data_IF_026290010536
#
_entry.id   IF_026290010536
#
_cell.length_a   1.000
_cell.length_b   1.000
_cell.length_c   1.000
_cell.angle_alpha   90.00
_cell.angle_beta   90.00
_cell.angle_gamma   90.00
#
_symmetry.space_group_name_H-M   'P 1'
#
loop_
_entity.id
_entity.type
_entity.pdbx_description
1 polymer ?
#
# COMPACT_ATOMS: atom_id res chain seq x y z
N UNK A 1 -41.81 -12.24 11.79
CA UNK A 1 -40.41 -12.95 11.54
C UNK A 1 -39.36 -11.68 11.33
N UNK A 2 -38.60 -11.39 12.57
CA UNK A 2 -37.13 -10.49 12.83
C UNK A 2 -36.16 -11.39 11.74
N UNK A 3 -35.83 -10.44 10.77
CA UNK A 3 -34.86 -10.54 10.38
C UNK A 3 -33.38 -9.93 10.73
N UNK A 4 -32.78 -10.69 11.81
CA UNK A 4 -31.55 -10.50 12.40
C UNK A 4 -30.43 -9.70 11.50
N UNK A 5 -30.30 -8.59 11.22
CA UNK A 5 -28.78 -8.04 10.74
C UNK A 5 -27.50 -8.90 10.87
N UNK A 6 -27.33 -9.24 9.53
CA UNK A 6 -26.25 -10.10 9.23
C UNK A 6 -25.24 -9.58 9.95
N UNK A 7 -24.46 -10.04 10.66
CA UNK A 7 -23.08 -9.70 11.91
C UNK A 7 -21.77 -9.86 10.17
N UNK A 8 -21.49 -8.90 10.08
CA UNK A 8 -20.21 -8.39 8.91
C UNK A 8 -18.93 -9.74 9.91
N UNK A 9 -18.45 -9.99 8.39
CA UNK A 9 -17.60 -11.26 9.00
C UNK A 9 -16.52 -10.16 9.22
N UNK A 10 -15.45 -10.49 10.12
CA UNK A 10 -14.14 -9.98 10.83
C UNK A 10 -13.18 -9.48 9.69
N UNK A 11 -13.42 -10.29 8.17
CA UNK A 11 -12.65 -9.90 7.19
C UNK A 11 -12.93 -8.78 6.53
N UNK A 12 -14.46 -8.28 6.77
CA UNK A 12 -15.53 -7.38 6.14
C UNK A 12 -15.27 -6.12 6.58
N UNK A 13 -15.05 -5.96 8.31
CA UNK A 13 -14.35 -5.08 9.00
C UNK A 13 -13.04 -4.30 8.23
N UNK A 14 -12.17 -5.27 8.78
CA UNK A 14 -10.48 -5.24 8.27
C UNK A 14 -10.78 -4.35 6.51
N UNK A 15 -11.15 -5.27 5.73
CA UNK A 15 -11.23 -4.69 4.43
C UNK A 15 -12.10 -3.07 4.06
N UNK A 16 -13.05 -3.19 4.76
CA UNK A 16 -13.32 -1.09 4.90
C UNK A 16 -12.80 -0.41 5.50
N UNK A 17 -12.13 -1.07 6.95
CA UNK A 17 -10.78 -0.41 7.22
C UNK A 17 -9.54 0.19 6.81
N UNK A 18 -9.18 -0.59 6.34
CA UNK A 18 -8.05 -0.51 5.16
C UNK A 18 -8.78 0.12 3.88
N UNK A 19 -9.76 -0.07 3.06
CA UNK A 19 -10.03 0.90 2.01
C UNK A 19 -10.62 2.09 2.54
N UNK A 20 -11.05 2.89 3.90
CA UNK A 20 -11.08 3.90 4.27
C UNK A 20 -9.30 4.50 4.39
N UNK A 21 -8.89 3.91 4.88
CA UNK A 21 -7.47 4.82 4.72
C UNK A 21 -6.59 5.34 3.51
N UNK A 22 -7.13 4.27 2.28
CA UNK A 22 -6.46 4.31 1.03
C UNK A 22 -7.15 5.57 0.67
N UNK A 23 -7.90 5.75 0.66
CA UNK A 23 -9.16 6.97 0.51
C UNK A 23 -8.55 8.39 0.98
N UNK A 24 -8.70 8.07 2.27
CA UNK A 24 -7.73 9.39 3.14
C UNK A 24 -6.49 9.47 2.61
N UNK A 25 -5.34 8.49 2.33
CA UNK A 25 -4.28 9.04 1.77
C UNK A 25 -4.23 9.40 0.57
N UNK A 26 -5.16 9.12 -0.01
CA UNK A 26 -5.34 9.59 -1.64
C UNK A 26 -5.67 11.09 -1.52
N UNK A 27 -6.02 11.96 -0.21
CA UNK A 27 -6.19 13.16 0.01
C UNK A 27 -6.93 13.83 -1.30
N UNK A 28 -7.71 12.80 -1.94
CA UNK A 28 -8.95 13.33 -2.89
C UNK A 28 -8.63 13.25 -4.60
N UNK A 29 -6.85 12.65 -4.57
CA UNK A 29 -6.77 12.18 -5.68
C UNK A 29 -6.78 11.09 -6.30
N UNK A 30 -7.94 10.97 -7.49
CA UNK A 30 -8.52 9.74 -8.16
C UNK A 30 -7.26 8.40 -8.89
N UNK A 31 -6.15 9.16 -9.11
CA UNK A 31 -5.64 8.63 -9.66
C UNK A 31 -4.25 8.25 -8.61
N UNK A 32 -4.31 9.18 -7.15
CA UNK A 32 -3.53 8.58 -6.31
C UNK A 32 -4.31 7.43 -5.54
N UNK A 33 -5.64 7.19 -5.18
CA UNK A 33 -6.31 6.02 -4.94
C UNK A 33 -6.36 4.90 -6.02
N UNK A 34 -6.47 5.09 -6.94
CA UNK A 34 -6.06 4.04 -8.10
C UNK A 34 -5.02 3.19 -7.80
N UNK A 35 -4.14 3.85 -7.83
CA UNK A 35 -2.32 3.61 -7.73
C UNK A 35 -2.16 3.05 -6.33
N UNK A 36 -2.82 3.64 -4.96
CA UNK A 36 -3.08 2.78 -3.28
C UNK A 36 -3.52 1.43 -3.40
N UNK A 37 -5.09 1.31 -4.51
CA UNK A 37 -5.56 0.42 -5.07
C UNK A 37 -4.55 -0.90 -5.55
N UNK A 38 -3.91 -0.50 -6.53
CA UNK A 38 -3.13 -1.15 -7.07
C UNK A 38 -2.09 -2.36 -6.34
N UNK A 39 -1.59 -1.22 -5.44
CA UNK A 39 -0.48 -1.87 -4.68
C UNK A 39 -1.15 -2.53 -3.62
N UNK A 40 -2.17 -1.94 -2.88
CA UNK A 40 -2.42 -3.31 -2.13
C UNK A 40 -3.25 -4.55 -2.54
N UNK A 41 -3.57 -4.44 -3.77
CA UNK A 41 -4.13 -5.44 -4.20
C UNK A 41 -3.45 -6.50 -4.96
N UNK A 42 -1.95 -5.99 -4.86
CA UNK A 42 -0.52 -6.72 -5.29
C UNK A 42 0.31 -7.50 -4.60
N UNK A 43 -0.14 -6.26 -2.78
CA UNK A 43 0.23 -7.30 -1.83
C UNK A 43 -0.61 -8.11 -0.97
N UNK A 44 -1.48 -7.58 -0.80
CA UNK A 44 -2.32 -8.27 -0.37
C UNK A 44 -2.13 -8.97 0.97
N UNK A 45 -1.35 -7.74 1.96
CA UNK A 45 -1.19 -8.22 3.42
C UNK A 45 -2.40 -7.87 4.32
N UNK A 46 -2.51 -7.80 5.86
CA UNK A 46 -3.32 -7.36 6.48
C UNK A 46 -2.90 -6.76 7.58
N UNK A 47 -4.06 -6.57 8.28
CA UNK A 47 -3.42 -5.38 10.09
C UNK A 47 -2.90 -6.51 10.65
N UNK A 48 -1.75 -6.26 10.96
CA UNK A 48 -0.79 -6.93 11.81
C UNK A 48 -0.18 -7.81 10.84
N UNK A 49 0.08 -7.93 9.80
CA UNK A 49 1.62 -8.75 9.16
C UNK A 49 2.43 -8.03 9.26
N UNK A 50 3.37 -9.18 9.05
CA UNK A 50 4.66 -9.15 9.35
C UNK A 50 5.46 -10.35 9.12
N UNK A 51 5.64 -10.13 7.74
CA UNK A 51 6.38 -11.83 6.39
C UNK A 51 7.90 -11.33 6.49
N UNK A 52 8.66 -11.90 6.87
CA UNK A 52 10.11 -12.07 6.87
C UNK A 52 10.33 -12.64 5.17
N UNK A 53 11.20 -11.55 5.23
CA UNK A 53 12.66 -11.82 3.56
C UNK A 53 13.49 -12.56 4.11
N UNK A 54 14.14 -13.27 3.13
CA UNK A 54 15.07 -13.77 2.61
C UNK A 54 16.53 -13.30 3.33
N UNK A 55 16.60 -11.91 3.38
CA UNK A 55 17.41 -10.99 4.00
C UNK A 55 17.22 -10.32 5.11
N UNK A 56 16.21 -10.76 5.98
CA UNK A 56 16.10 -10.93 7.69
C UNK A 56 15.10 -9.25 7.20
N UNK A 57 15.10 -8.83 6.23
CA UNK A 57 13.59 -7.60 6.21
C UNK A 57 12.77 -8.31 6.77
N UNK A 58 11.46 -7.39 6.86
CA UNK A 58 10.00 -7.43 6.57
C UNK A 58 9.68 -7.04 6.37
N UNK A 59 7.66 -7.08 5.30
CA UNK A 59 6.97 -6.35 5.01
C UNK A 59 6.05 -6.41 5.93
N UNK A 60 5.68 -5.69 6.11
CA UNK A 60 4.40 -4.87 7.25
C UNK A 60 3.24 -4.57 6.76
N UNK A 61 2.19 -4.96 7.37
CA UNK A 61 0.53 -4.41 7.62
C UNK A 61 0.00 -4.51 5.77
N UNK A 62 -1.00 -3.75 5.25
CA UNK A 62 -1.88 -3.84 4.52
C UNK A 62 -1.09 -4.17 3.28
N UNK A 63 -0.40 -2.61 3.13
CA UNK A 63 0.38 -2.67 1.85
C UNK A 63 2.28 -2.87 1.70
N UNK A 64 2.25 -3.97 2.83
CA UNK A 64 3.35 -4.56 2.83
C UNK A 64 4.82 -3.33 2.97
N UNK A 65 5.47 -2.88 3.93
CA UNK A 65 6.10 -1.36 3.83
C UNK A 65 7.34 -2.30 4.71
N UNK A 66 8.33 -2.55 3.48
CA UNK A 66 9.27 -2.99 4.28
C UNK A 66 10.25 -2.62 5.12
N UNK A 67 10.14 -2.93 6.30
CA UNK A 67 11.51 -2.91 7.79
C UNK A 67 12.10 -1.89 7.47
N UNK A 68 13.01 -2.08 6.10
CA UNK A 68 14.31 -1.21 5.95
C UNK A 68 13.96 0.59 5.70
N UNK A 69 12.53 0.75 5.42
CA UNK A 69 11.76 1.83 5.76
C UNK A 69 12.04 2.74 6.83
N UNK A 70 11.80 1.89 7.76
CA UNK A 70 11.55 2.28 9.37
C UNK A 70 12.65 3.36 9.78
N UNK A 71 14.04 3.27 9.88
CA UNK A 71 14.16 4.56 10.33
C UNK A 71 14.01 5.97 9.39
N UNK A 72 14.14 5.66 8.43
CA UNK A 72 13.77 6.91 8.03
C UNK A 72 12.42 7.47 7.87
N UNK A 73 11.18 6.70 8.38
CA UNK A 73 10.17 7.06 8.54
C UNK A 73 10.06 7.70 9.66
N UNK A 74 10.66 7.19 10.94
CA UNK A 74 11.03 7.42 12.08
C UNK A 74 11.67 8.45 12.36
N UNK A 75 12.94 8.85 11.68
CA UNK A 75 13.10 10.41 11.30
C UNK A 75 12.33 11.34 11.05
N UNK A 76 11.18 11.28 9.76
CA UNK A 76 10.57 12.00 9.51
C UNK A 76 9.30 12.13 10.46
N UNK A 77 8.69 11.52 11.15
CA UNK A 77 7.43 11.61 11.91
C UNK A 77 8.32 12.13 13.25
N UNK A 78 9.05 11.86 13.99
CA UNK A 78 10.11 12.45 14.85
C UNK A 78 9.15 10.72 16.15
N UNK A 79 9.68 9.95 15.66
CA UNK A 79 8.99 8.79 16.43
C UNK A 79 10.00 8.01 16.97
N UNK A 80 10.09 6.49 17.89
CA UNK A 80 11.03 5.34 17.75
C UNK A 80 10.81 4.44 16.68
N UNK A 81 11.46 3.82 16.15
CA UNK A 81 11.81 3.05 15.19
C UNK A 81 10.90 1.63 15.44
N UNK A 82 11.05 1.17 17.13
CA UNK A 82 9.49 0.23 17.55
C UNK A 82 7.92 1.02 17.21
N UNK A 83 8.31 1.93 17.79
CA UNK A 83 6.48 2.97 17.39
C UNK A 83 6.22 2.56 15.87
N UNK A 84 6.84 2.99 15.14
CA UNK A 84 7.10 3.13 13.50
C UNK A 84 6.78 1.75 13.04
N UNK A 85 7.29 0.65 13.77
CA UNK A 85 7.04 -0.81 13.12
C UNK A 85 5.99 -0.99 13.26
N UNK A 86 5.11 -0.81 15.30
CA UNK A 86 3.84 -1.36 15.24
C UNK A 86 2.65 -0.34 14.63
N UNK A 87 3.08 0.72 14.60
CA UNK A 87 2.13 1.56 13.56
C UNK A 87 2.09 1.26 12.37
N UNK A 88 3.25 0.20 11.22
CA UNK A 88 3.23 0.51 10.13
C UNK A 88 2.45 -1.52 10.01
N UNK A 89 2.41 -2.35 11.39
CA UNK A 89 1.80 -3.25 11.34
C UNK A 89 0.20 -3.05 11.24
N UNK A 90 -0.01 -2.47 12.83
CA UNK A 90 -1.46 -2.61 13.02
C UNK A 90 -2.51 -1.47 12.84
N UNK A 91 -1.87 -0.19 12.16
CA UNK A 91 -2.44 0.92 11.89
C UNK A 91 -2.69 1.04 10.38
N UNK A 92 -3.77 0.46 9.82
CA UNK A 92 -4.01 0.68 8.30
C UNK A 92 -3.51 2.11 7.49
N UNK A 93 -4.23 3.19 8.59
CA UNK A 93 -3.63 4.68 7.97
C UNK A 93 -2.84 4.91 8.27
N UNK A 94 -1.89 4.53 9.07
CA UNK A 94 -0.49 5.24 9.12
C UNK A 94 0.02 4.46 7.93
N UNK A 95 0.38 3.05 7.74
CA UNK A 95 0.18 2.38 6.63
C UNK A 95 0.65 2.71 5.07
N UNK A 96 -0.54 3.21 4.72
CA UNK A 96 -1.74 3.68 3.72
C UNK A 96 -0.46 5.13 3.56
N UNK A 97 -0.81 5.83 4.50
CA UNK A 97 0.37 7.18 4.37
C UNK A 97 2.02 6.52 3.93
N UNK A 98 2.46 5.75 4.53
CA UNK A 98 3.40 5.62 4.14
C UNK A 98 3.97 5.17 2.84
N UNK A 99 3.32 4.24 2.84
CA UNK A 99 2.80 3.63 0.87
C UNK A 99 3.06 4.43 0.10
N UNK A 100 2.01 5.80 0.00
CA UNK A 100 1.98 7.37 -0.65
C UNK A 100 3.08 7.96 -0.68
N UNK A 101 3.60 8.31 0.69
CA UNK A 101 5.16 8.85 0.89
C UNK A 101 6.03 8.22 0.29
N UNK A 102 6.46 6.73 0.33
CA UNK A 102 7.31 6.16 -0.59
C UNK A 102 7.00 6.09 -2.23
N UNK A 103 5.50 5.81 -2.77
CA UNK A 103 5.19 6.32 -3.99
C UNK A 103 5.64 7.31 -4.74
N UNK A 104 4.83 8.35 -3.75
CA UNK A 104 5.10 9.92 -4.51
C UNK A 104 6.61 10.21 -4.24
N UNK A 105 7.42 10.08 -3.62
CA UNK A 105 9.14 9.81 -3.35
C UNK A 105 10.09 9.22 -4.27
N UNK A 106 9.78 8.40 -4.63
CA UNK A 106 9.96 7.78 -6.26
C UNK A 106 9.22 8.25 -7.62
N UNK A 107 8.22 8.44 -7.63
CA UNK A 107 7.60 9.84 -8.64
C UNK A 107 8.15 10.61 -8.75
N UNK A 108 8.51 11.52 -7.75
CA UNK A 108 9.14 13.19 -7.26
C UNK A 108 10.91 12.47 -8.05
N UNK A 109 11.06 10.99 -7.84
CA UNK A 109 12.94 11.28 -8.06
C UNK A 109 12.68 10.96 -9.76
N UNK A 110 12.18 10.25 -10.57
CA UNK A 110 11.92 9.75 -11.47
C UNK A 110 11.06 10.41 -12.49
N UNK A 111 9.84 11.16 -12.43
CA UNK A 111 8.93 11.80 -13.12
C UNK A 111 8.07 10.64 -13.96
N UNK A 112 8.33 9.51 -13.57
CA UNK A 112 7.93 8.26 -14.07
C UNK A 112 6.87 7.21 -13.64
N UNK A 113 5.27 7.26 -13.36
CA UNK A 113 4.33 6.88 -12.52
C UNK A 113 4.70 5.07 -12.50
N UNK A 114 5.10 4.53 -13.72
CA UNK A 114 5.55 3.14 -14.02
C UNK A 114 6.90 2.92 -13.32
N UNK A 115 7.10 3.72 -13.44
CA UNK A 115 9.11 3.33 -12.53
C UNK A 115 8.85 3.91 -11.28
N UNK A 116 7.83 4.61 -10.80
CA UNK A 116 7.78 4.69 -9.40
C UNK A 116 7.08 3.53 -8.41
N UNK A 117 6.06 2.92 -9.12
CA UNK A 117 5.18 1.70 -9.05
C UNK A 117 6.73 0.55 -9.07
N UNK A 118 7.57 0.65 -9.99
CA UNK A 118 8.38 -1.01 -9.88
C UNK A 118 9.14 -0.25 -8.53
N UNK A 119 9.83 1.08 -8.06
CA UNK A 119 10.87 1.24 -7.43
C UNK A 119 9.80 0.75 -5.90
N UNK A 120 8.90 1.60 -6.06
CA UNK A 120 8.35 0.99 -4.60
C UNK A 120 8.54 -0.81 -4.16
N UNK A 121 8.45 -1.12 -4.65
CA UNK A 121 8.74 -3.36 -4.52
C UNK A 121 10.69 -3.12 -4.63
N UNK A 122 10.81 -2.51 -5.27
CA UNK A 122 12.52 -3.17 -5.19
C UNK A 122 13.43 -2.27 -6.36
N UNK A 123 14.70 -2.18 -5.85
CA UNK A 123 15.80 -1.50 -6.65
C UNK A 123 16.74 -2.53 -7.83
N UNK A 124 16.18 -3.36 -7.77
CA UNK A 124 16.54 -4.41 -8.96
C UNK A 124 15.42 -4.57 -10.12
N UNK A 125 16.33 -3.59 -11.25
CA UNK A 125 15.24 -3.56 -12.38
C UNK A 125 14.39 -4.96 -12.86
N UNK A 126 14.29 -6.09 -12.72
CA UNK A 126 13.87 -7.00 -13.24
C UNK A 126 12.47 -7.29 -12.57
N UNK A 127 12.70 -7.25 -11.34
CA UNK A 127 11.70 -7.12 -10.32
C UNK A 127 10.87 -6.27 -10.34
N UNK A 128 11.27 -5.04 -10.74
CA UNK A 128 10.68 -3.98 -11.11
C UNK A 128 9.59 -3.96 -12.04
N UNK A 129 9.67 -4.39 -12.99
CA UNK A 129 9.16 -4.83 -14.43
C UNK A 129 8.15 -5.93 -14.02
N UNK A 130 8.63 -7.33 -13.16
CA UNK A 130 7.64 -7.91 -13.01
C UNK A 130 6.31 -7.62 -12.00
N UNK A 131 6.76 -6.32 -10.80
CA UNK A 131 6.26 -6.28 -9.99
C UNK A 131 4.82 -4.90 -10.54
N UNK A 132 5.57 -4.11 -11.92
CA UNK A 132 4.63 -2.69 -12.27
C UNK A 132 3.66 -3.81 -13.21
N UNK A 133 4.23 -4.94 -14.29
CA UNK A 133 3.17 -5.60 -14.93
C UNK A 133 1.86 -6.27 -13.79
N UNK A 134 2.02 -6.77 -12.77
CA UNK A 134 1.19 -7.47 -11.81
C UNK A 134 0.57 -6.33 -11.32
N UNK A 135 0.93 -5.33 -10.98
CA UNK A 135 0.28 -4.17 -10.22
C UNK A 135 -0.42 -3.08 -11.33
N UNK A 136 -0.32 -3.44 -12.39
CA UNK A 136 -1.20 -2.69 -13.83
C UNK A 136 -2.11 -3.68 -14.01
N UNK A 137 -2.09 -5.17 -13.96
CA UNK A 137 -2.98 -6.18 -14.24
C UNK A 137 -4.19 -5.62 -13.04
N UNK A 138 -3.83 -6.08 -11.80
CA UNK A 138 -4.71 -5.43 -10.83
C UNK A 138 -5.11 -4.31 -10.76
N UNK A 139 -4.85 -3.37 -10.97
CA UNK A 139 -5.75 -1.73 -11.43
C UNK A 139 -6.80 -1.86 -12.72
N UNK A 140 -6.07 -2.60 -13.96
CA UNK A 140 -7.21 -3.20 -14.57
C UNK A 140 -8.04 -3.59 -14.20
N UNK A 141 -8.25 -4.96 -13.51
CA UNK A 141 -9.48 -5.88 -13.20
C UNK A 141 -10.22 -4.91 -11.94
N UNK A 142 -9.50 -3.47 -11.31
CA UNK A 142 -10.14 -3.19 -10.33
C UNK A 142 -11.00 -2.11 -11.21
N UNK A 143 -10.61 -1.30 -12.10
CA UNK A 143 -11.03 -0.12 -12.65
C UNK A 143 -11.50 -0.23 -14.30
N UNK A 144 -10.94 -1.27 -14.72
CA UNK A 144 -11.07 -0.95 -16.20
C UNK A 144 -10.10 -0.69 -16.73
N UNK A 145 -10.03 -1.06 -18.74
CA UNK A 145 -9.22 -0.96 -19.05
C UNK A 145 -8.58 0.78 -19.59
N UNK A 146 -9.69 1.88 -19.38
CA UNK A 146 -8.91 2.83 -19.57
C UNK A 146 -9.24 3.87 -17.84
N UNK A 147 -8.23 3.19 -17.34
CA UNK A 147 -7.75 3.33 -16.15
C UNK A 147 -7.24 5.23 -15.76
N UNK A 148 -6.95 5.51 -16.61
CA UNK A 148 -5.98 7.05 -16.53
C UNK A 148 -6.32 7.76 -17.69
N UNK A 149 -7.39 7.23 -18.54
CA UNK A 149 -8.25 7.97 -19.78
C UNK A 149 -8.65 9.28 -18.70
N UNK A 150 -8.22 10.91 -19.67
CA UNK A 150 -9.12 12.20 -18.95
C UNK A 150 -10.35 11.46 -19.72
N UNK A 151 -11.46 12.19 -18.27
CA UNK A 151 -12.96 12.34 -18.97
C UNK A 151 -13.14 13.88 -19.51
#
# INVERSE_FOLDING_TARGET
MYNAPAFAKPADAEDLRISSCIRQASLGQPWLEKTLWGLRDQEAGWIGAEVRNRNGSHDLGPLQINSWWIPRIAALVGRSPGQVRYWLRFDPCFNAEAARWIFLSALRSTGNYWKAIGIYHSPTTWRQTRYLNSVARHIRTRFGNAVFRPV
#
